data_IF_295659688584
#
_entry.id   IF_295659688584
#
_cell.length_a   1.000
_cell.length_b   1.000
_cell.length_c   1.000
_cell.angle_alpha   90.00
_cell.angle_beta   90.00
_cell.angle_gamma   90.00
#
_symmetry.space_group_name_H-M   'P 1'
#
loop_
_entity.id
_entity.type
_entity.pdbx_description
1 polymer ?
#
# COMPACT_ATOMS: atom_id res chain seq x y z
N UNK A 1 85.42 13.30 -32.87
CA UNK A 1 84.55 14.61 -33.56
C UNK A 1 83.48 13.27 -33.89
N UNK A 2 82.16 13.21 -33.77
CA UNK A 2 80.77 12.81 -33.56
C UNK A 2 79.59 13.84 -33.48
N UNK A 3 79.26 14.32 -34.59
CA UNK A 3 78.31 15.24 -34.51
C UNK A 3 76.67 14.89 -33.97
N UNK A 4 76.17 14.86 -33.44
CA UNK A 4 74.92 13.80 -33.38
C UNK A 4 73.95 15.33 -33.10
N UNK A 5 72.78 15.13 -34.55
CA UNK A 5 71.95 15.99 -34.96
C UNK A 5 70.63 15.37 -34.08
N UNK A 6 70.08 16.14 -33.45
CA UNK A 6 69.20 15.97 -32.66
C UNK A 6 67.59 16.50 -33.49
N UNK A 7 66.84 15.75 -33.97
CA UNK A 7 65.58 16.02 -34.29
C UNK A 7 64.70 16.27 -33.37
N UNK A 8 64.10 17.29 -33.40
CA UNK A 8 62.99 17.88 -32.83
C UNK A 8 61.73 17.49 -33.64
N UNK A 9 60.76 16.67 -33.18
CA UNK A 9 59.44 16.20 -33.98
C UNK A 9 58.57 16.93 -33.31
N UNK A 10 57.35 17.36 -33.82
CA UNK A 10 56.15 18.17 -33.42
C UNK A 10 55.49 17.42 -32.49
N UNK A 11 55.25 18.03 -31.06
CA UNK A 11 54.33 17.58 -30.44
C UNK A 11 52.56 17.62 -30.30
N UNK A 12 52.17 16.51 -31.15
CA UNK A 12 50.79 16.37 -31.16
C UNK A 12 49.83 16.06 -29.61
N UNK A 13 49.15 17.47 -29.90
CA UNK A 13 48.28 17.84 -28.39
C UNK A 13 47.03 16.97 -28.89
N UNK A 14 47.26 15.57 -27.95
CA UNK A 14 45.76 15.05 -27.97
C UNK A 14 45.08 15.77 -27.16
N UNK A 15 44.25 16.03 -27.63
CA UNK A 15 42.87 17.03 -26.72
C UNK A 15 42.15 15.09 -25.80
N UNK A 16 42.24 15.08 -24.86
CA UNK A 16 41.18 14.28 -24.39
C UNK A 16 39.98 14.35 -24.19
N UNK A 17 38.71 13.87 -25.07
CA UNK A 17 37.84 13.99 -24.62
C UNK A 17 37.25 13.21 -24.13
N UNK A 18 36.73 13.97 -22.86
CA UNK A 18 36.19 13.42 -21.47
C UNK A 18 34.60 12.64 -22.00
N UNK A 19 35.16 11.30 -21.85
CA UNK A 19 34.18 10.76 -22.24
C UNK A 19 32.63 11.15 -21.35
N UNK A 20 31.22 11.38 -21.54
CA UNK A 20 30.51 11.47 -20.58
C UNK A 20 30.27 10.54 -20.38
N UNK A 21 29.90 10.12 -19.13
CA UNK A 21 29.23 8.73 -18.58
C UNK A 21 27.47 9.06 -18.84
N UNK A 22 27.09 7.67 -19.76
CA UNK A 22 25.69 7.69 -19.72
C UNK A 22 25.03 8.29 -18.11
N UNK A 23 24.47 9.51 -17.88
CA UNK A 23 23.29 9.45 -16.93
C UNK A 23 22.84 8.07 -16.71
N UNK A 24 22.68 7.34 -15.96
CA UNK A 24 21.79 6.61 -15.59
C UNK A 24 20.28 7.36 -14.61
N UNK A 25 19.49 6.92 -15.67
CA UNK A 25 18.35 7.78 -15.62
C UNK A 25 17.77 6.64 -14.82
N UNK A 26 17.37 7.09 -13.53
CA UNK A 26 16.90 6.07 -12.74
C UNK A 26 15.26 5.97 -13.58
N UNK A 27 14.99 4.86 -13.59
CA UNK A 27 13.80 4.34 -14.20
C UNK A 27 12.39 5.59 -13.25
N UNK A 28 12.06 6.06 -14.07
CA UNK A 28 10.82 7.60 -13.08
C UNK A 28 9.85 5.89 -13.13
N UNK A 29 9.18 6.19 -11.21
CA UNK A 29 8.29 5.41 -10.90
C UNK A 29 6.95 5.74 -11.46
N UNK A 30 6.67 4.75 -12.33
CA UNK A 30 5.00 5.57 -12.85
C UNK A 30 4.18 6.55 -11.71
N UNK A 31 3.97 7.86 -12.16
CA UNK A 31 2.77 8.31 -11.62
C UNK A 31 1.78 7.50 -11.53
N UNK A 32 1.12 7.13 -10.89
CA UNK A 32 -0.20 6.11 -10.72
C UNK A 32 -1.18 7.47 -10.48
N UNK A 33 -1.72 7.25 -11.52
CA UNK A 33 -2.59 8.70 -11.47
C UNK A 33 -4.18 8.21 -10.79
N UNK A 34 -4.85 8.75 -10.33
CA UNK A 34 -6.24 8.75 -9.55
C UNK A 34 -6.82 7.52 -10.45
N UNK A 35 -6.64 7.30 -11.31
CA UNK A 35 -7.42 6.99 -12.56
C UNK A 35 -7.67 5.20 -12.32
N UNK A 36 -6.98 4.69 -11.02
CA UNK A 36 -7.18 3.39 -11.03
C UNK A 36 -8.30 2.93 -10.18
N UNK A 37 -8.83 3.65 -9.66
CA UNK A 37 -10.54 3.94 -9.15
C UNK A 37 -11.38 4.22 -10.15
N UNK A 38 -12.35 3.38 -10.03
CA UNK A 38 -13.54 3.27 -10.72
C UNK A 38 -14.22 5.02 -10.86
N UNK A 39 -14.59 5.71 -11.34
CA UNK A 39 -15.15 6.86 -11.47
C UNK A 39 -16.46 7.09 -10.87
N UNK A 40 -16.83 6.18 -10.58
CA UNK A 40 -17.92 6.50 -9.64
C UNK A 40 -18.21 6.04 -8.29
N UNK A 41 -16.55 6.22 -8.10
CA UNK A 41 -16.93 5.31 -6.63
C UNK A 41 -15.59 6.82 -6.14
N UNK A 42 -15.93 7.39 -5.83
CA UNK A 42 -15.09 8.77 -5.12
C UNK A 42 -14.90 8.23 -3.63
N UNK A 43 -13.51 8.54 -3.52
CA UNK A 43 -12.61 8.36 -2.10
C UNK A 43 -13.54 9.00 -1.05
N UNK A 44 -13.82 8.77 0.03
CA UNK A 44 -14.77 8.81 0.90
C UNK A 44 -13.86 10.09 2.06
N UNK A 45 -14.88 11.63 2.63
CA UNK A 45 -14.61 12.61 3.25
C UNK A 45 -13.52 11.58 4.23
N UNK A 46 -13.77 10.68 5.09
CA UNK A 46 -13.16 9.94 6.12
C UNK A 46 -11.50 9.41 5.51
N UNK A 47 -11.44 9.00 4.92
CA UNK A 47 -10.39 8.56 3.85
C UNK A 47 -9.92 9.73 3.52
N UNK A 48 -9.99 10.71 2.77
CA UNK A 48 -9.46 11.95 2.88
C UNK A 48 -9.03 12.73 4.39
N UNK A 49 -9.93 12.77 5.07
CA UNK A 49 -9.21 13.31 6.41
C UNK A 49 -8.59 12.82 7.22
N UNK A 50 -8.66 11.07 7.52
CA UNK A 50 -7.48 10.51 8.00
C UNK A 50 -6.28 10.18 7.44
N UNK A 51 -6.27 10.19 6.23
CA UNK A 51 -4.86 10.43 5.48
C UNK A 51 -4.01 11.81 5.32
N UNK A 52 -4.86 13.00 5.88
CA UNK A 52 -4.64 14.17 6.18
C UNK A 52 -4.35 14.74 7.23
N UNK A 53 -4.88 14.07 8.43
CA UNK A 53 -4.11 13.58 9.92
C UNK A 53 -2.83 13.07 10.52
N UNK A 54 -2.91 11.74 9.11
CA UNK A 54 -2.02 10.94 9.67
C UNK A 54 -0.53 11.56 8.93
N UNK A 55 -0.75 12.29 7.69
CA UNK A 55 0.63 13.18 7.16
C UNK A 55 0.97 14.22 8.34
N UNK A 56 0.10 15.07 8.84
CA UNK A 56 0.45 16.43 9.65
C UNK A 56 0.81 15.71 11.48
N UNK A 57 0.15 14.60 11.67
CA UNK A 57 0.09 14.18 13.38
C UNK A 57 2.01 13.88 12.66
N UNK A 58 2.19 12.64 11.75
CA UNK A 58 3.65 12.11 11.35
C UNK A 58 3.17 10.72 11.74
N UNK A 59 2.28 10.20 12.15
CA UNK A 59 1.89 9.36 13.13
C UNK A 59 2.79 7.93 12.17
N UNK A 60 3.13 8.14 11.11
CA UNK A 60 3.57 6.76 10.41
C UNK A 60 5.51 7.07 10.97
N UNK A 61 5.86 8.25 11.53
CA UNK A 61 7.25 8.34 11.42
C UNK A 61 7.74 8.21 10.56
N UNK A 62 7.33 8.73 9.36
CA UNK A 62 7.79 8.76 8.06
C UNK A 62 7.58 7.84 7.23
N UNK A 63 7.30 6.47 7.23
CA UNK A 63 6.94 5.03 7.02
C UNK A 63 5.56 5.13 5.81
N UNK A 64 5.48 4.64 4.52
CA UNK A 64 5.04 4.74 3.54
C UNK A 64 3.33 4.13 4.27
N UNK A 65 2.43 4.31 3.87
CA UNK A 65 1.10 3.96 4.65
C UNK A 65 0.33 3.51 3.55
N UNK A 66 -1.09 2.78 3.97
CA UNK A 66 -2.32 2.67 3.36
C UNK A 66 -3.54 2.83 4.15
N UNK A 67 -4.36 3.37 3.42
CA UNK A 67 -6.16 3.84 4.28
C UNK A 67 -6.54 2.52 3.12
N UNK A 68 -7.35 2.10 4.14
CA UNK A 68 -8.20 1.09 3.94
C UNK A 68 -9.92 0.81 3.60
N UNK A 69 -10.60 1.25 3.24
CA UNK A 69 -11.97 1.42 3.35
C UNK A 69 -12.74 0.01 3.06
N UNK A 70 -13.15 -0.56 3.73
CA UNK A 70 -14.04 -2.06 3.11
C UNK A 70 -15.08 -1.57 3.09
N UNK A 71 -15.89 -0.17 3.47
CA UNK A 71 -17.22 -0.26 2.84
C UNK A 71 -17.34 0.11 1.19
N UNK A 72 -16.22 1.30 0.50
CA UNK A 72 -16.01 1.23 -0.58
C UNK A 72 -15.13 0.39 -0.96
N UNK A 73 -14.63 -0.72 -0.49
CA UNK A 73 -13.36 -1.63 -1.24
C UNK A 73 -12.73 -1.04 -1.47
N UNK A 74 -12.41 0.26 -1.23
CA UNK A 74 -10.96 0.56 -1.90
C UNK A 74 -9.38 0.78 -1.24
N UNK A 75 -8.63 0.83 -1.87
CA UNK A 75 -7.30 0.71 -0.97
C UNK A 75 -6.40 2.12 -1.71
N UNK A 76 -6.07 3.12 -1.27
CA UNK A 76 -5.15 4.15 -1.40
C UNK A 76 -3.65 3.86 -0.12
N UNK A 77 -2.83 4.21 -1.08
CA UNK A 77 -1.40 3.89 -0.93
C UNK A 77 -0.62 5.35 -1.16
N UNK A 78 0.29 5.87 0.05
CA UNK A 78 0.99 6.66 -0.18
C UNK A 78 2.45 6.62 0.58
N UNK A 79 3.30 7.33 -0.12
CA UNK A 79 4.60 7.54 0.56
C UNK A 79 4.46 8.21 1.93
N UNK A 80 5.92 7.90 2.65
CA UNK A 80 6.32 8.59 3.70
C UNK A 80 6.12 9.72 4.16
N UNK A 81 5.40 10.67 2.90
CA UNK A 81 5.31 12.38 3.13
C UNK A 81 4.05 12.47 2.82
N UNK A 82 3.31 11.45 2.53
CA UNK A 82 1.48 12.00 2.32
C UNK A 82 1.29 12.04 0.62
N UNK A 83 2.42 11.60 -0.23
CA UNK A 83 2.17 11.39 -1.21
C UNK A 83 1.30 10.11 -1.67
N UNK A 84 0.11 10.42 -2.29
CA UNK A 84 -0.68 9.57 -3.36
C UNK A 84 0.27 8.92 -3.73
N UNK A 85 0.10 7.40 -4.37
CA UNK A 85 0.66 6.59 -4.96
C UNK A 85 0.00 6.05 -5.51
N UNK A 86 -0.90 5.99 -5.40
CA UNK A 86 -1.91 4.91 -6.06
C UNK A 86 -3.24 4.47 -5.44
N UNK A 87 -4.18 4.41 -6.14
CA UNK A 87 -5.28 3.33 -5.50
C UNK A 87 -6.24 2.89 -6.13
N UNK A 88 -6.58 1.80 -5.86
CA UNK A 88 -7.33 0.68 -6.16
C UNK A 88 -8.60 -0.04 -5.84
N UNK A 89 -9.49 -1.03 -5.95
CA UNK A 89 -10.00 -1.94 -5.48
C UNK A 89 -9.49 -2.75 -5.04
N UNK A 90 -10.10 -3.22 -3.87
CA UNK A 90 -10.19 -4.21 -2.95
C UNK A 90 -10.54 -5.62 -2.79
N UNK A 91 -10.81 -6.80 -2.13
CA UNK A 91 -11.15 -7.70 -1.71
C UNK A 91 -10.60 -8.16 0.01
N UNK A 92 -11.96 -8.07 0.48
CA UNK A 92 -11.88 -8.03 1.96
C UNK A 92 -12.52 -9.43 2.47
N UNK A 93 -12.77 -9.40 3.47
CA UNK A 93 -13.10 -10.68 4.62
C UNK A 93 -14.67 -10.47 4.00
N UNK A 94 -15.26 -11.88 3.74
CA UNK A 94 -16.54 -11.69 3.46
C UNK A 94 -17.76 -11.45 5.02
N UNK A 95 -17.41 -11.82 5.97
CA UNK A 95 -18.02 -11.35 6.98
C UNK A 95 -18.04 -9.54 7.40
N UNK A 96 -18.78 -8.58 7.36
CA UNK A 96 -18.85 -7.52 8.06
C UNK A 96 -18.95 -7.81 9.88
N UNK A 97 -17.19 -7.12 10.04
CA UNK A 97 -16.76 -6.58 11.40
C UNK A 97 -15.79 -6.15 11.62
N UNK A 98 -15.23 -5.90 13.00
CA UNK A 98 -13.84 -4.79 12.98
C UNK A 98 -12.74 -5.79 13.69
N UNK A 99 -12.80 -6.99 14.16
CA UNK A 99 -11.98 -7.96 15.11
C UNK A 99 -12.11 -9.27 14.58
N UNK A 100 -10.45 -9.52 14.24
CA UNK A 100 -10.44 -11.03 14.03
C UNK A 100 -10.69 -12.13 14.94
N UNK A 101 -11.99 -13.27 14.86
CA UNK A 101 -11.87 -13.59 15.32
C UNK A 101 -10.63 -14.69 16.65
N UNK A 102 -10.69 -14.57 18.02
CA UNK A 102 -9.91 -14.92 18.25
C UNK A 102 -9.45 -16.57 18.33
N UNK A 103 -7.83 -16.68 17.86
CA UNK A 103 -7.09 -18.25 17.38
C UNK A 103 -7.56 -18.52 15.98
N UNK A 104 -8.13 -17.46 14.58
CA UNK A 104 -8.68 -17.44 13.94
C UNK A 104 -7.23 -18.08 12.73
N UNK A 105 -6.07 -17.35 13.25
CA UNK A 105 -4.89 -17.91 12.38
C UNK A 105 -4.26 -19.08 12.25
N UNK A 106 -4.53 -19.75 13.34
CA UNK A 106 -4.30 -20.96 14.03
C UNK A 106 -5.20 -22.26 13.39
N UNK A 107 -6.34 -21.82 12.49
CA UNK A 107 -7.01 -22.64 12.21
C UNK A 107 -6.74 -22.59 10.27
N UNK A 108 -6.44 -23.71 9.62
CA UNK A 108 -7.05 -23.97 8.16
C UNK A 108 -8.12 -23.17 7.71
N UNK A 109 -7.40 -22.08 6.37
CA UNK A 109 -8.61 -21.81 5.66
C UNK A 109 -10.48 -22.33 5.73
N UNK A 110 -10.15 -23.69 4.97
CA UNK A 110 -11.51 -24.16 5.20
C UNK A 110 -12.55 -23.84 6.39
N UNK A 111 -11.18 -24.45 7.62
CA UNK A 111 -12.16 -24.32 9.02
C UNK A 111 -12.56 -23.01 9.62
N UNK A 112 -12.29 -21.73 8.83
CA UNK A 112 -12.81 -20.63 9.59
C UNK A 112 -14.18 -20.29 9.19
N UNK A 113 -14.79 -20.34 10.35
CA UNK A 113 -15.91 -20.04 10.50
C UNK A 113 -16.67 -18.92 9.00
N UNK A 114 -17.76 -18.84 8.74
CA UNK A 114 -18.04 -17.58 7.63
C UNK A 114 -18.12 -16.52 8.17
N UNK A 115 -18.47 -16.53 9.75
CA UNK A 115 -19.17 -15.05 10.37
C UNK A 115 -17.71 -14.65 11.01
N UNK A 116 -16.37 -15.67 11.04
CA UNK A 116 -15.18 -14.85 11.28
C UNK A 116 -14.25 -14.61 10.30
N UNK A 117 -14.53 -14.88 9.22
CA UNK A 117 -13.90 -14.35 7.93
C UNK A 117 -13.52 -12.95 7.99
N UNK A 118 -13.01 -12.31 8.84
CA UNK A 118 -13.65 -10.42 8.93
C UNK A 118 -11.90 -10.26 8.92
N UNK A 119 -11.95 -8.94 7.93
CA UNK A 119 -10.18 -8.01 7.82
C UNK A 119 -10.94 -7.15 9.10
N UNK A 120 -9.54 -6.95 10.02
CA UNK A 120 -9.92 -6.00 11.50
C UNK A 120 -9.45 -4.52 11.11
N UNK A 121 -10.43 -3.86 11.44
CA UNK A 121 -10.32 -2.35 11.56
C UNK A 121 -9.15 -2.26 12.80
N UNK A 122 -8.09 -1.02 12.10
CA UNK A 122 -7.34 -0.42 13.34
C UNK A 122 -6.02 0.29 12.91
N UNK A 123 -5.00 0.54 13.22
CA UNK A 123 -3.91 0.72 13.00
C UNK A 123 -2.70 0.02 12.77
N UNK A 124 -2.09 -0.75 11.94
CA UNK A 124 -1.42 -2.02 12.15
C UNK A 124 0.03 -1.62 11.34
N UNK A 125 0.79 -2.12 11.98
CA UNK A 125 2.25 -1.58 11.74
C UNK A 125 2.89 -3.05 11.00
N UNK A 126 3.03 -3.26 9.36
CA UNK A 126 3.22 -4.62 9.03
C UNK A 126 4.44 -4.88 7.97
N UNK A 127 4.66 -5.51 7.21
CA UNK A 127 5.77 -5.61 6.71
C UNK A 127 6.13 -6.85 5.83
N UNK A 128 6.86 -7.42 5.16
CA UNK A 128 7.31 -8.31 4.42
C UNK A 128 7.68 -9.66 5.41
N UNK A 129 7.15 -10.67 5.27
CA UNK A 129 7.19 -12.08 6.45
C UNK A 129 7.11 -13.25 5.47
N UNK A 130 7.79 -14.50 6.10
CA UNK A 130 7.52 -15.94 5.57
C UNK A 130 5.90 -16.01 5.74
N UNK A 131 5.40 -17.26 4.79
CA UNK A 131 4.35 -17.69 4.98
C UNK A 131 4.69 -19.27 4.50
N UNK A 132 3.75 -20.02 5.34
CA UNK A 132 3.82 -21.41 5.39
C UNK A 132 3.51 -21.85 4.11
N UNK A 133 2.96 -21.18 3.03
CA UNK A 133 2.23 -21.88 1.91
C UNK A 133 2.42 -20.93 0.72
N UNK A 134 2.52 -19.77 0.98
CA UNK A 134 2.72 -18.45 -0.49
C UNK A 134 4.22 -17.98 -0.23
N UNK A 135 5.26 -18.78 0.55
CA UNK A 135 6.76 -18.46 0.61
C UNK A 135 6.55 -16.46 1.24
N UNK A 136 6.99 -15.76 0.35
CA UNK A 136 7.04 -14.06 1.40
C UNK A 136 5.88 -13.40 0.89
N UNK A 137 5.40 -12.48 2.28
CA UNK A 137 3.88 -12.45 2.07
C UNK A 137 4.11 -10.67 2.57
N UNK A 138 3.19 -9.68 2.55
CA UNK A 138 2.77 -8.62 3.39
C UNK A 138 2.21 -8.95 4.36
N UNK A 139 2.67 -8.78 5.50
CA UNK A 139 1.84 -9.50 6.55
C UNK A 139 1.11 -7.59 7.06
N UNK A 140 -0.08 -7.41 7.24
CA UNK A 140 -0.78 -6.38 8.08
C UNK A 140 -0.79 -6.62 9.49
N UNK A 141 -1.63 -7.86 9.99
CA UNK A 141 -1.23 -7.87 11.35
C UNK A 141 -0.96 -9.80 11.17
N UNK A 142 0.18 -10.25 11.64
CA UNK A 142 1.06 -11.15 11.58
C UNK A 142 0.05 -11.98 12.61
N UNK A 143 -0.39 -11.46 13.82
CA UNK A 143 -1.22 -12.23 15.01
C UNK A 143 -2.46 -12.62 14.77
N UNK A 144 -3.19 -12.25 14.16
CA UNK A 144 -4.72 -12.68 12.95
C UNK A 144 -4.39 -13.53 11.78
N UNK A 145 -3.11 -13.30 11.20
CA UNK A 145 -2.87 -13.71 10.38
C UNK A 145 -3.48 -13.42 9.02
N UNK A 146 -3.67 -12.09 8.93
CA UNK A 146 -3.99 -11.28 7.78
C UNK A 146 -2.95 -10.86 7.22
N UNK A 147 -3.28 -10.44 6.22
CA UNK A 147 -1.56 -10.24 4.59
C UNK A 147 -2.70 -9.29 3.46
N UNK A 148 -2.12 -8.43 2.85
CA UNK A 148 -2.16 -8.43 1.08
C UNK A 148 -1.28 -8.85 0.67
N UNK A 149 -1.83 -9.57 -0.56
CA UNK A 149 -1.44 -10.34 -1.69
C UNK A 149 -2.32 -10.11 -2.88
N UNK A 150 -1.46 -10.17 -4.09
CA UNK A 150 -2.60 -10.48 -5.50
C UNK A 150 -3.68 -11.28 -5.39
N UNK A 151 -4.70 -11.40 -6.16
CA UNK A 151 -5.36 -12.33 -6.48
C UNK A 151 -5.00 -13.51 -7.19
N UNK A 152 -5.24 -14.18 -6.16
CA UNK A 152 -4.64 -15.99 -6.66
C UNK A 152 -5.64 -16.20 -7.98
N UNK A 153 -5.12 -17.00 -8.54
CA UNK A 153 -6.09 -17.86 -9.36
C UNK A 153 -6.78 -18.93 -8.85
N UNK A 154 -6.52 -19.30 -7.49
CA UNK A 154 -6.71 -20.22 -6.90
C UNK A 154 -8.21 -21.11 -6.96
N UNK A 155 -9.82 -20.13 -6.65
CA UNK A 155 -11.01 -20.14 -6.69
C UNK A 155 -11.66 -20.09 -7.74
N UNK A 156 -11.45 -20.48 -8.73
CA UNK A 156 -12.38 -20.04 -10.09
C UNK A 156 -14.04 -19.37 -9.92
N UNK A 157 -14.12 -20.35 -8.82
CA UNK A 157 -16.23 -19.90 -8.53
C UNK A 157 -15.86 -18.55 -7.58
N UNK A 158 -14.90 -17.51 -7.27
CA UNK A 158 -15.10 -16.91 -6.54
C UNK A 158 -14.80 -15.69 -7.84
N UNK A 159 -14.37 -15.89 -8.43
CA UNK A 159 -14.49 -14.72 -9.44
C UNK A 159 -13.48 -13.62 -9.20
N UNK A 160 -12.43 -13.45 -8.35
CA UNK A 160 -11.83 -12.52 -7.59
C UNK A 160 -11.66 -11.05 -9.12
N UNK A 161 -11.00 -11.61 -9.53
CA UNK A 161 -10.49 -10.38 -10.95
C UNK A 161 -11.56 -9.89 -11.29
N UNK A 162 -13.13 -10.61 -11.70
CA UNK A 162 -13.89 -9.70 -12.16
C UNK A 162 -15.02 -9.08 -10.70
N UNK A 163 -14.55 -9.77 -9.75
CA UNK A 163 -15.01 -8.42 -8.49
C UNK A 163 -14.35 -6.95 -8.94
N UNK A 164 -13.12 -7.39 -8.85
CA UNK A 164 -11.97 -6.20 -8.82
C UNK A 164 -11.90 -5.28 -9.82
N UNK A 165 -12.85 -5.72 -11.03
CA UNK A 165 -13.02 -4.61 -11.94
C UNK A 165 -14.68 -4.18 -12.48
N UNK A 166 -15.46 -4.64 -11.25
CA UNK A 166 -17.04 -4.34 -11.13
C UNK A 166 -16.69 -2.72 -10.67
N UNK A 167 -17.90 -1.77 -10.98
CA UNK A 167 -17.88 -0.30 -10.04
C UNK A 167 -18.31 -0.26 -9.20
N UNK A 168 -18.97 -1.63 -8.27
CA UNK A 168 -19.60 -1.61 -7.12
C UNK A 168 -18.81 -2.26 -5.92
N UNK A 169 -18.49 -1.92 -5.18
CA UNK A 169 -18.08 -2.56 -3.74
C UNK A 169 -19.14 -3.59 -3.49
N UNK A 170 -19.96 -3.57 -3.63
CA UNK A 170 -20.78 -4.80 -3.28
C UNK A 170 -20.44 -6.17 -3.34
N UNK A 171 -20.02 -6.75 -4.43
CA UNK A 171 -19.57 -7.65 -4.28
C UNK A 171 -18.16 -8.29 -3.89
N UNK A 172 -17.21 -7.21 -2.99
CA UNK A 172 -15.76 -7.13 -2.74
C UNK A 172 -15.77 -8.16 -1.59
N UNK A 173 -16.69 -8.33 -1.07
CA UNK A 173 -16.51 -9.37 0.39
C UNK A 173 -16.24 -10.60 0.08
N UNK A 174 -15.49 -11.04 0.07
CA UNK A 174 -15.19 -12.66 -0.55
C UNK A 174 -13.90 -13.61 0.37
N UNK A 175 -13.21 -12.90 0.70
CA UNK A 175 -11.57 -13.15 1.46
C UNK A 175 -11.67 -13.98 2.65
N UNK A 176 -10.85 -14.88 3.41
CA UNK A 176 -11.20 -15.03 4.68
C UNK A 176 -10.81 -14.28 5.92
N UNK A 177 -10.48 -12.67 5.06
CA UNK A 177 -9.91 -11.89 6.09
C UNK A 177 -8.86 -11.58 5.47
N UNK A 178 -7.75 -12.44 4.45
CA UNK A 178 -6.55 -11.09 3.85
C UNK A 178 -7.65 -10.57 3.21
N UNK A 179 -6.70 -9.14 2.25
CA UNK A 179 -6.84 -8.27 1.58
C UNK A 179 -6.05 -8.60 0.18
N UNK A 180 -7.13 -8.96 -0.73
CA UNK A 180 -6.75 -8.98 -2.50
C UNK A 180 -6.75 -7.88 -2.94
N UNK A 181 -5.75 -7.57 -3.87
CA UNK A 181 -5.79 -6.48 -4.91
C UNK A 181 -5.48 -7.37 -6.37
N UNK A 182 -5.56 -6.23 -7.35
CA UNK A 182 -5.19 -6.74 -8.46
C UNK A 182 -3.67 -6.61 -8.73
N UNK A 183 -3.46 -8.36 -9.50
CA UNK A 183 -2.01 -8.33 -9.73
C UNK A 183 -0.78 -7.50 -9.93
N UNK A 184 -1.19 -6.26 -11.02
CA UNK A 184 -0.71 -5.26 -11.71
C UNK A 184 0.05 -4.53 -10.73
N UNK A 185 -1.60 -3.83 -9.63
CA UNK A 185 -1.61 -2.77 -8.61
C UNK A 185 -0.48 -3.17 -7.56
N UNK A 186 -0.74 -4.33 -7.23
CA UNK A 186 0.42 -5.19 -6.26
C UNK A 186 1.80 -4.76 -6.53
N UNK A 187 2.35 -5.86 -7.88
CA UNK A 187 3.69 -5.76 -8.31
C UNK A 187 4.22 -4.01 -8.54
N UNK A 188 3.47 -2.91 -8.88
CA UNK A 188 3.89 -1.73 -9.25
C UNK A 188 3.52 -0.73 -7.75
N UNK A 189 2.76 -0.64 -7.12
CA UNK A 189 2.29 -0.05 -6.20
C UNK A 189 2.88 -0.91 -4.66
N UNK A 190 1.90 -1.66 -4.13
CA UNK A 190 1.64 -2.34 -3.13
C UNK A 190 3.03 -2.88 -2.55
N UNK A 191 4.28 -3.44 -3.07
CA UNK A 191 5.25 -4.00 -3.51
C UNK A 191 6.70 -2.90 -3.22
N UNK A 192 6.79 -2.47 -3.77
CA UNK A 192 8.38 -1.97 -4.16
C UNK A 192 7.67 -0.62 -2.58
N UNK A 193 6.15 -0.12 -2.96
CA UNK A 193 6.27 0.54 -1.23
C UNK A 193 6.88 0.34 -0.05
N UNK A 194 5.82 -0.88 -0.11
CA UNK A 194 5.91 -1.57 1.34
C UNK A 194 7.34 -2.25 1.68
N UNK A 195 8.51 -2.43 0.74
CA UNK A 195 9.70 -3.12 0.80
C UNK A 195 10.35 -3.49 1.85
N UNK A 196 10.06 -1.93 3.29
CA UNK A 196 10.93 -2.16 4.49
C UNK A 196 9.79 -1.66 5.34
N UNK A 197 8.70 -2.29 5.05
CA UNK A 197 7.45 -2.11 5.70
C UNK A 197 6.79 -1.38 5.45
N UNK A 198 5.28 -0.27 6.58
CA UNK A 198 4.53 0.34 6.16
C UNK A 198 3.41 0.44 7.37
N UNK A 199 2.85 1.38 7.59
CA UNK A 199 1.65 1.71 8.39
C UNK A 199 0.46 1.16 7.32
N UNK A 200 -1.00 0.46 8.16
CA UNK A 200 -1.87 0.18 7.38
C UNK A 200 -3.01 0.58 8.22
N UNK A 201 -3.68 1.71 7.62
CA UNK A 201 -5.09 2.16 8.68
C UNK A 201 -6.64 1.24 7.38
N UNK A 202 -7.17 0.28 8.91
CA UNK A 202 -8.34 0.08 7.95
C UNK A 202 -9.59 0.29 8.33
N UNK A 203 -10.19 1.03 7.96
CA UNK A 203 -11.76 1.73 8.28
C UNK A 203 -12.44 0.76 8.78
N UNK A 204 -12.94 1.21 10.13
CA UNK A 204 -14.31 0.13 10.44
C UNK A 204 -15.60 0.08 10.00
N UNK A 205 -16.15 -0.83 10.13
CA UNK A 205 -17.47 -1.37 9.34
C UNK A 205 -18.66 -0.89 10.53
N UNK A 206 -18.14 -1.15 12.13
CA UNK A 206 -19.53 -1.30 13.02
C UNK A 206 -18.97 0.04 14.34
N UNK A 207 -17.42 -0.36 14.20
CA UNK A 207 -17.40 0.44 15.37
C UNK A 207 -17.37 2.30 15.12
N UNK A 208 -17.16 3.07 15.82
CA UNK A 208 -16.75 4.46 15.94
C UNK A 208 -15.43 4.20 15.01
N UNK A 209 -15.41 5.47 14.14
CA UNK A 209 -13.94 6.39 14.26
C UNK A 209 -13.17 6.77 15.67
N UNK A 210 -13.90 6.96 16.69
CA UNK A 210 -13.34 7.42 17.47
C UNK A 210 -12.61 6.28 18.51
N UNK A 211 -13.59 4.49 18.37
CA UNK A 211 -12.98 3.37 19.28
C UNK A 211 -12.17 3.44 18.40
N UNK A 212 -11.87 3.09 16.77
CA UNK A 212 -10.81 2.43 15.97
C UNK A 212 -9.81 3.41 16.06
N UNK A 213 -10.06 4.76 16.06
CA UNK A 213 -8.70 5.96 15.64
C UNK A 213 -8.41 7.14 16.89
N UNK A 214 -8.70 6.76 18.15
CA UNK A 214 -9.03 8.13 18.94
C UNK A 214 -8.04 8.96 18.87
N UNK A 215 -6.63 8.99 18.55
CA UNK A 215 -5.77 10.51 18.01
C UNK A 215 -6.58 10.92 17.09
N UNK A 216 -6.85 10.21 15.74
CA UNK A 216 -7.55 10.94 14.89
C UNK A 216 -8.56 12.00 15.24
N UNK A 217 -9.67 11.26 15.61
CA UNK A 217 -10.91 12.26 16.10
C UNK A 217 -10.25 13.31 17.18
N UNK A 218 -9.49 12.61 18.77
CA UNK A 218 -8.82 13.98 19.35
C UNK A 218 -8.19 15.25 18.51
N UNK A 219 -7.39 14.72 17.66
CA UNK A 219 -6.87 15.95 16.62
C UNK A 219 -7.62 16.77 16.09
N UNK A 220 -8.75 16.21 15.51
CA UNK A 220 -9.76 17.14 14.78
C UNK A 220 -10.48 17.65 16.34
N UNK A 221 -10.78 17.46 17.22
CA UNK A 221 -11.21 18.05 18.25
C UNK A 221 -10.70 19.46 18.52
N UNK A 222 -9.34 19.38 18.30
CA UNK A 222 -8.46 20.56 18.61
C UNK A 222 -8.55 21.71 17.62
N UNK A 223 -8.11 20.77 16.46
CA UNK A 223 -8.08 21.87 15.06
C UNK A 223 -9.65 22.60 14.72
N UNK A 224 -10.77 22.47 15.25
CA UNK A 224 -12.04 23.12 15.60
C UNK A 224 -12.02 23.70 16.43
N UNK A 225 -11.06 24.03 17.24
CA UNK A 225 -11.50 25.14 18.81
C UNK A 225 -10.50 25.90 18.03
N UNK A 226 -9.64 25.74 17.74
CA UNK A 226 -8.27 27.07 17.42
C UNK A 226 -8.38 27.56 16.08
N UNK A 227 -9.71 27.16 15.37
CA UNK A 227 -10.05 27.92 14.20
C UNK A 227 -10.64 29.38 14.38
N UNK A 228 -9.76 30.83 13.75
CA UNK A 228 -10.16 31.69 14.03
C UNK A 228 -12.03 31.94 13.49
N UNK A 229 -12.18 32.38 14.41
CA UNK A 229 -14.34 33.07 13.25
C UNK A 229 -13.49 34.30 12.50
#
# INVERSE_FOLDING_TARGET
MALSLAFAGPAVARTQQAAQEPTQESPEQPVVSNDQLPPDQPVSDTVIQLAGWIKASRDTEGYPFAVMDKAAAQILVFDGKGKLLGAAPGLFGSAVGDHSAPGVAGLALKEIPGRDRTTPAGRFIGGYGPSLDAGRVLWVDYDTAVSIHPTATGVPAEKRAERLATPTPDDNRVTHGCINVNPDFYARVIQPTFEKGGVFYILPDKQSLAETFPDFVQGRGNEQRTAPE
#
